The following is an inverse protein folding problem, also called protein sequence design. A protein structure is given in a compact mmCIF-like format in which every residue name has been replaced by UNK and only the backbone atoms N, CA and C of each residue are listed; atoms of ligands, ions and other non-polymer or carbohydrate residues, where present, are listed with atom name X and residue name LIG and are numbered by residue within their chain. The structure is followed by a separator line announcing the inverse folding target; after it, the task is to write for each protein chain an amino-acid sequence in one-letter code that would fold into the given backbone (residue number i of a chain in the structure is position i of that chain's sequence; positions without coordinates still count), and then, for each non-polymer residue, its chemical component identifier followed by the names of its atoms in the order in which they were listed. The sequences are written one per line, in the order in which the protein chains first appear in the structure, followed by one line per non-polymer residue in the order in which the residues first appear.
data_IF_187866168218
#
_entry.id   IF_187866168218
#
_cell.length_a   1.000
_cell.length_b   1.000
_cell.length_c   1.000
_cell.angle_alpha   90.00
_cell.angle_beta   90.00
_cell.angle_gamma   90.00
#
_symmetry.space_group_name_H-M   'P 1'
#
loop_
_entity.id
_entity.type
_entity.pdbx_description
1 polymer ?
#
# COMPACT_ATOMS: atom_id res chain seq x y z
N UNK A 1 0.87 5.30 9.96
CA UNK A 1 1.54 5.03 9.26
C UNK A 1 1.13 3.37 8.88
N UNK A 2 0.82 3.24 7.46
CA UNK A 2 0.94 1.98 7.26
C UNK A 2 1.82 1.87 6.01
N UNK A 3 3.15 0.78 6.69
CA UNK A 3 4.46 0.84 5.71
C UNK A 3 4.21 -0.84 4.85
N UNK A 4 4.75 -1.02 4.11
CA UNK A 4 4.15 -2.19 3.10
C UNK A 4 4.92 -3.50 3.20
N UNK A 5 5.66 -4.04 4.97
CA UNK A 5 5.28 -4.82 5.57
C UNK A 5 3.73 -5.39 6.13
N UNK A 6 2.88 -4.31 6.14
CA UNK A 6 1.99 -4.14 7.12
C UNK A 6 1.10 -4.77 5.71
N UNK A 7 0.92 -3.61 4.66
CA UNK A 7 0.47 -4.01 3.37
C UNK A 7 0.26 -5.67 2.81
N UNK A 8 1.41 -6.16 2.90
CA UNK A 8 1.73 -7.10 2.76
C UNK A 8 1.09 -8.26 3.59
N UNK A 9 0.89 -8.45 4.88
CA UNK A 9 0.18 -9.02 5.78
C UNK A 9 -1.11 -8.87 5.28
N UNK A 10 -1.77 -7.76 5.14
CA UNK A 10 -3.11 -7.26 4.46
C UNK A 10 -3.98 -7.58 3.72
N UNK A 11 -2.82 -8.00 2.66
CA UNK A 11 -2.75 -8.00 0.93
C UNK A 11 -2.67 -9.12 1.11
N UNK A 12 -2.77 -10.25 -0.14
CA UNK A 12 -2.21 -11.41 -0.74
C UNK A 12 -1.70 -11.12 -1.73
N UNK A 13 -1.73 -9.61 -2.57
CA UNK A 13 -1.04 -9.50 -3.52
C UNK A 13 1.09 -9.48 -3.70
N UNK A 14 1.76 -9.86 -4.23
CA UNK A 14 2.98 -10.05 -4.05
C UNK A 14 3.91 -8.94 -5.39
N UNK A 15 4.80 -9.10 -5.51
CA UNK A 15 5.69 -8.44 -6.72
C UNK A 15 5.08 -9.74 -7.55
N UNK A 16 4.82 -9.56 -8.74
CA UNK A 16 5.14 -7.69 -9.85
C UNK A 16 3.94 -6.90 -9.69
N UNK A 17 2.84 -7.43 -8.20
CA UNK A 17 1.54 -6.92 -8.55
C UNK A 17 0.83 -5.81 -7.12
N UNK A 18 2.01 -6.03 -6.33
CA UNK A 18 1.67 -5.08 -5.63
C UNK A 18 2.62 -3.67 -5.61
N UNK A 19 1.50 -3.16 -5.85
CA UNK A 19 1.51 -1.06 -6.85
C UNK A 19 1.52 0.14 -5.26
N UNK A 20 1.84 -0.53 -4.34
CA UNK A 20 1.66 0.29 -3.24
C UNK A 20 2.75 0.34 -1.98
N UNK A 21 3.52 1.23 -2.08
CA UNK A 21 4.77 0.95 -1.02
C UNK A 21 4.60 1.34 0.03
N UNK A 22 3.65 2.52 0.35
CA UNK A 22 3.23 3.09 1.68
C UNK A 22 1.95 3.12 1.64
N UNK A 23 1.07 3.30 2.56
CA UNK A 23 -0.49 4.07 2.96
C UNK A 23 -0.21 5.20 4.29
N UNK A 24 -0.37 6.03 3.88
CA UNK A 24 -0.19 7.64 4.25
C UNK A 24 -1.68 7.74 5.33
N UNK A 25 -2.56 7.95 4.45
CA UNK A 25 -4.06 8.28 5.17
C UNK A 25 -4.95 6.45 4.72
N UNK A 26 -5.50 6.47 6.05
CA UNK A 26 -7.13 5.66 5.62
C UNK A 26 -8.03 6.32 6.76
N UNK A 27 -8.89 6.17 5.67
CA UNK A 27 -10.48 6.65 6.24
C UNK A 27 -11.67 4.93 6.24
N UNK A 28 -11.69 4.65 6.95
CA UNK A 28 -12.62 3.35 6.98
C UNK A 28 -13.59 2.99 6.45
N UNK A 29 -13.61 2.30 5.73
CA UNK A 29 -14.56 2.10 4.55
C UNK A 29 -14.93 3.52 3.25
N UNK A 30 -13.97 4.60 3.33
CA UNK A 30 -13.80 5.33 2.53
C UNK A 30 -13.57 5.67 1.55
N UNK A 31 -11.99 6.28 2.30
CA UNK A 31 -10.92 6.43 1.47
C UNK A 31 -9.59 5.75 1.61
N UNK A 32 -8.35 5.39 1.02
CA UNK A 32 -6.78 5.53 1.49
C UNK A 32 -5.82 6.31 0.03
N UNK A 33 -5.40 7.16 0.85
CA UNK A 33 -4.24 7.82 0.09
C UNK A 33 -2.87 6.77 0.19
N UNK A 34 -2.57 6.30 -0.82
CA UNK A 34 -1.30 5.66 -0.92
C UNK A 34 -0.01 6.26 -1.77
N UNK A 35 1.11 5.87 -1.52
CA UNK A 35 2.42 6.28 -2.22
C UNK A 35 3.04 5.39 -3.11
N UNK A 36 3.34 5.37 -4.64
CA UNK A 36 4.18 4.35 -5.16
C UNK A 36 4.98 4.66 -5.96
N UNK A 37 6.32 5.00 -5.26
CA UNK A 37 7.62 4.56 -6.20
C UNK A 37 7.43 4.37 -7.33
N UNK A 38 8.37 4.85 -8.27
CA UNK A 38 8.10 4.66 -9.43
C UNK A 38 9.94 4.95 -9.60
N UNK A 39 10.76 4.06 -10.16
CA UNK A 39 11.82 4.30 -10.59
C UNK A 39 12.07 3.88 -12.00
N UNK A 40 13.47 3.89 -12.80
CA UNK A 40 13.84 4.20 -14.28
C UNK A 40 14.56 2.62 -14.32
#
# INVERSE_FOLDING_TARGET
MMDVKEIMECLPHRYPFLLVDRVVEIEKDERAVGIKNVTI
#
